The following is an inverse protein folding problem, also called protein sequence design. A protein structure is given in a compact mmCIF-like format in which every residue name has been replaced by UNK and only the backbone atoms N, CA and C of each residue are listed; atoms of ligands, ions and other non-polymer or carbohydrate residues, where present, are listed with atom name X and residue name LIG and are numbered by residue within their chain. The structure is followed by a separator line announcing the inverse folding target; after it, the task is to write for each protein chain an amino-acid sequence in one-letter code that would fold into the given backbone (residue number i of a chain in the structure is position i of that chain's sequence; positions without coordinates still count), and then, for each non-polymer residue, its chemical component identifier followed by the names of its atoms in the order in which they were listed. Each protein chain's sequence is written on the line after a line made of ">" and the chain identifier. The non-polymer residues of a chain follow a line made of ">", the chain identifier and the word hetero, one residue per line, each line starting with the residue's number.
data_IF_105022893607
#
_entry.id   IF_105022893607
#
_cell.length_a   1.000
_cell.length_b   1.000
_cell.length_c   1.000
_cell.angle_alpha   90.00
_cell.angle_beta   90.00
_cell.angle_gamma   90.00
#
_symmetry.space_group_name_H-M   'P 1'
#
loop_
_entity.id
_entity.type
_entity.pdbx_description
1 polymer ?
#
# COMPACT_ATOMS: atom_id res chain seq x y z
N UNK A 1 7.78 -10.61 -30.43
CA UNK A 1 8.47 -9.37 -30.27
C UNK A 1 8.42 -8.85 -29.03
N UNK A 2 9.94 -8.47 -28.38
CA UNK A 2 11.04 -8.33 -27.20
C UNK A 2 11.58 -7.52 -27.72
N UNK A 3 10.66 -5.85 -26.96
CA UNK A 3 11.46 -4.70 -26.88
C UNK A 3 11.04 -3.76 -25.43
N UNK A 4 11.84 -3.98 -24.35
CA UNK A 4 12.93 -2.69 -24.08
C UNK A 4 12.60 -1.58 -23.87
N UNK A 5 12.22 -1.50 -22.42
CA UNK A 5 12.59 -0.19 -21.83
C UNK A 5 12.84 1.19 -22.19
N UNK A 6 12.13 1.63 -21.77
CA UNK A 6 12.66 3.26 -21.84
C UNK A 6 11.82 3.93 -19.93
N UNK A 7 12.75 4.09 -18.83
CA UNK A 7 12.77 4.69 -17.91
C UNK A 7 12.73 6.04 -17.55
N UNK A 8 11.59 7.05 -17.27
CA UNK A 8 11.69 8.67 -16.93
C UNK A 8 11.08 8.23 -15.34
N UNK A 9 12.34 8.35 -14.58
CA UNK A 9 12.34 8.49 -12.72
C UNK A 9 11.50 10.26 -12.98
N UNK A 10 10.18 10.40 -12.97
CA UNK A 10 9.75 11.68 -12.30
C UNK A 10 10.07 12.06 -10.84
N UNK A 11 11.20 12.96 -10.45
CA UNK A 11 11.38 13.24 -9.43
C UNK A 11 10.02 14.02 -9.15
N UNK A 12 8.77 13.84 -8.66
CA UNK A 12 8.16 14.71 -8.16
C UNK A 12 7.98 14.77 -6.31
N UNK A 13 9.08 15.90 -6.27
CA UNK A 13 8.99 16.24 -4.24
C UNK A 13 9.40 18.09 -4.92
N UNK A 14 8.41 18.18 -5.33
CA UNK A 14 8.33 19.88 -5.31
C UNK A 14 8.01 20.43 -3.36
N UNK A 15 9.20 20.31 -2.65
CA UNK A 15 8.84 21.45 -2.06
C UNK A 15 8.46 22.45 -1.68
N UNK A 16 7.15 22.72 -2.02
CA UNK A 16 6.78 24.35 -1.50
C UNK A 16 6.47 24.69 0.25
N UNK A 17 7.03 25.06 0.69
CA UNK A 17 6.89 25.45 2.19
C UNK A 17 5.75 26.43 2.15
N UNK A 18 4.68 25.48 2.73
CA UNK A 18 3.70 26.35 3.53
C UNK A 18 3.32 25.82 5.04
N UNK A 19 3.70 27.16 5.72
CA UNK A 19 3.52 26.48 7.28
C UNK A 19 1.95 26.32 7.39
N UNK A 20 1.00 25.21 6.99
CA UNK A 20 -0.01 24.88 7.90
C UNK A 20 0.40 23.53 8.39
N UNK A 21 -0.16 23.74 9.53
CA UNK A 21 -0.17 21.95 9.98
C UNK A 21 -1.06 21.03 9.23
N UNK A 22 -1.10 20.57 8.22
CA UNK A 22 -1.64 19.78 7.43
C UNK A 22 -1.02 18.25 7.55
N UNK A 23 -0.87 17.89 9.07
CA UNK A 23 -0.41 16.68 9.18
C UNK A 23 -0.51 15.77 8.16
N UNK A 24 0.82 14.98 7.85
CA UNK A 24 0.71 13.16 6.75
C UNK A 24 -0.98 12.81 6.47
N UNK A 25 -0.81 13.71 5.08
CA UNK A 25 -1.95 13.01 4.14
C UNK A 25 -1.00 11.34 3.51
N UNK A 26 -1.35 10.51 4.46
CA UNK A 26 -1.16 8.92 3.88
C UNK A 26 -2.23 8.66 2.93
N UNK A 27 -2.10 8.25 1.84
CA UNK A 27 -2.73 7.62 0.78
C UNK A 27 -2.68 6.06 0.22
N UNK A 28 -3.65 5.51 -0.02
CA UNK A 28 -3.08 4.15 -0.37
C UNK A 28 -2.31 4.10 -1.67
N UNK A 29 -2.14 5.59 -2.35
CA UNK A 29 -1.35 4.95 -3.75
C UNK A 29 0.24 5.39 -3.40
N UNK A 30 0.56 5.92 -2.00
CA UNK A 30 2.17 5.87 -0.98
C UNK A 30 2.26 4.48 -0.86
N UNK A 31 1.48 3.56 -0.82
CA UNK A 31 1.86 1.49 -0.59
C UNK A 31 2.56 0.75 -1.93
N UNK A 32 2.12 1.79 -2.97
CA UNK A 32 1.90 0.55 -4.16
C UNK A 32 3.72 0.51 -4.70
N UNK A 33 4.39 1.33 -4.45
CA UNK A 33 5.83 1.57 -5.03
C UNK A 33 7.02 1.37 -3.75
N UNK A 34 7.84 2.07 -3.79
CA UNK A 34 8.82 1.69 -2.46
C UNK A 34 8.87 2.21 -1.31
N UNK A 35 7.68 2.11 -0.31
CA UNK A 35 7.40 2.45 0.92
C UNK A 35 8.59 2.23 1.41
N UNK A 36 8.82 3.52 2.39
CA UNK A 36 9.74 3.36 3.41
C UNK A 36 9.45 3.99 5.23
N UNK A 37 9.14 2.96 5.55
CA UNK A 37 8.86 3.35 7.12
C UNK A 37 9.68 4.36 7.23
N UNK A 38 11.06 4.27 7.18
CA UNK A 38 12.21 5.39 7.96
C UNK A 38 11.86 6.86 7.11
N UNK A 39 11.72 7.01 5.82
CA UNK A 39 11.33 7.53 5.38
C UNK A 39 10.05 8.38 5.86
N UNK A 40 9.05 7.62 5.94
CA UNK A 40 8.02 8.62 6.51
C UNK A 40 8.18 8.94 7.60
N UNK A 41 8.86 8.40 8.79
CA UNK A 41 8.88 8.64 9.55
C UNK A 41 9.87 9.83 10.00
N UNK A 42 10.86 10.00 9.22
CA UNK A 42 11.85 10.86 9.28
C UNK A 42 11.09 12.10 8.81
N UNK A 43 10.40 12.02 7.68
CA UNK A 43 9.36 13.39 7.04
C UNK A 43 8.11 13.54 8.32
N UNK A 44 7.83 12.58 8.82
CA UNK A 44 7.07 13.11 10.32
C UNK A 44 7.17 13.88 11.72
N UNK A 45 8.84 13.19 11.75
CA UNK A 45 9.57 13.84 13.03
C UNK A 45 9.96 14.87 13.05
N UNK A 46 10.81 15.00 11.52
CA UNK A 46 12.15 16.17 11.15
C UNK A 46 12.02 17.54 11.62
N UNK A 47 10.78 17.94 11.70
CA UNK A 47 9.99 18.97 11.77
C UNK A 47 10.38 19.77 13.39
N UNK A 48 9.91 18.75 14.14
CA UNK A 48 9.41 18.73 15.61
C UNK A 48 10.79 18.84 16.60
N UNK A 49 11.44 17.35 15.57
CA UNK A 49 12.97 17.10 16.27
C UNK A 49 14.18 18.49 15.89
N UNK A 50 14.52 18.63 17.13
CA UNK A 50 16.07 19.59 17.38
C UNK A 50 16.60 18.88 15.87
N UNK A 51 17.41 19.25 15.52
CA UNK A 51 18.44 19.19 14.25
C UNK A 51 19.67 18.50 15.73
N UNK A 52 20.11 16.91 15.00
CA UNK A 52 21.14 16.39 16.15
C UNK A 52 22.37 17.61 15.93
N UNK A 53 23.02 17.99 16.84
CA UNK A 53 24.23 18.50 17.04
C UNK A 53 25.20 17.22 17.94
N UNK A 54 25.90 16.81 16.58
CA UNK A 54 27.08 15.64 17.21
C UNK A 54 27.92 16.59 18.24
N UNK A 55 27.99 16.33 19.13
CA UNK A 55 28.77 17.08 20.18
C UNK A 55 30.50 16.34 19.72
N UNK A 56 31.31 17.36 18.91
CA UNK A 56 32.43 16.82 18.53
C UNK A 56 33.34 16.53 19.90
N UNK A 57 32.96 15.54 20.89
CA UNK A 57 33.81 15.28 22.21
C UNK A 57 34.93 14.43 21.66
N UNK A 58 36.14 14.56 21.02
CA UNK A 58 37.47 14.22 20.85
C UNK A 58 38.10 15.15 20.95
N UNK A 59 38.85 15.33 22.12
CA UNK A 59 40.33 15.84 22.69
C UNK A 59 40.42 16.32 24.46
N UNK A 60 40.00 15.42 24.96
CA UNK A 60 40.87 15.00 26.35
C UNK A 60 41.53 15.01 26.77
N UNK A 61 42.95 15.91 26.28
CA UNK A 61 44.19 15.37 27.13
C UNK A 61 44.39 16.80 28.26
N UNK A 62 44.38 16.68 29.33
CA UNK A 62 45.05 17.43 30.72
C UNK A 62 44.29 18.41 31.37
N UNK A 63 43.57 17.91 31.85
CA UNK A 63 44.22 19.06 33.29
C UNK A 63 43.71 18.29 35.04
N UNK A 64 44.14 17.20 35.89
CA UNK A 64 44.21 16.86 37.14
C UNK A 64 43.32 17.16 37.74
N UNK A 65 42.31 16.26 38.44
CA UNK A 65 41.83 16.56 40.24
C UNK A 65 40.64 17.05 40.55
N UNK A 66 39.69 16.22 40.84
CA UNK A 66 38.48 16.49 42.19
C UNK A 66 39.71 16.62 43.00
N UNK A 67 39.20 17.41 43.76
CA UNK A 67 38.40 16.86 45.32
C UNK A 67 37.48 17.57 46.13
N UNK A 68 36.62 16.25 46.22
CA UNK A 68 35.02 16.32 47.37
C UNK A 68 35.68 16.32 48.38
N UNK A 69 35.03 17.15 49.25
CA UNK A 69 35.32 17.75 50.79
C UNK A 69 33.70 18.52 51.18
N UNK A 70 32.87 17.53 52.11
CA UNK A 70 31.85 18.52 52.85
C UNK A 70 32.66 18.99 54.01
N UNK A 71 32.14 20.71 53.78
CA UNK A 71 31.93 21.29 54.92
C UNK A 71 30.42 22.00 55.23
N UNK A 72 30.10 22.40 56.64
CA UNK A 72 29.01 22.85 56.87
C UNK A 72 28.76 24.31 57.26
N UNK A 73 27.96 25.21 56.46
CA UNK A 73 27.24 26.38 56.55
C UNK A 73 27.73 27.65 57.26
N UNK A 74 27.08 28.64 56.86
CA UNK A 74 25.81 29.04 57.09
C UNK A 74 25.44 30.17 56.05
N UNK A 75 24.26 30.87 56.00
CA UNK A 75 23.45 31.28 54.61
C UNK A 75 23.98 32.83 54.76
N UNK A 76 23.70 33.81 53.38
CA UNK A 76 24.02 34.86 53.28
C UNK A 76 23.24 35.44 51.83
N UNK A 77 22.27 36.58 51.82
CA UNK A 77 21.22 36.61 50.56
C UNK A 77 22.20 36.59 49.15
N UNK A 78 21.10 36.03 48.02
CA UNK A 78 20.84 36.93 46.70
C UNK A 78 20.57 35.76 45.61
N UNK A 79 18.99 35.93 45.28
CA UNK A 79 18.79 35.49 43.91
C UNK A 79 19.01 34.25 43.08
N UNK A 80 18.21 33.15 43.79
CA UNK A 80 18.32 32.56 42.40
C UNK A 80 17.02 31.56 42.94
N UNK A 81 15.81 31.56 43.02
CA UNK A 81 14.70 31.07 43.17
C UNK A 81 14.66 30.85 41.66
N UNK A 82 15.17 29.71 40.73
CA UNK A 82 14.39 29.23 40.35
C UNK A 82 13.39 29.68 39.31
N UNK A 83 13.73 29.62 38.06
CA UNK A 83 13.90 29.55 37.25
C UNK A 83 13.08 28.26 37.11
N UNK A 84 11.73 28.06 37.48
CA UNK A 84 10.58 27.26 37.31
C UNK A 84 10.60 26.27 35.77
N UNK A 85 10.78 25.20 35.30
CA UNK A 85 10.40 25.16 34.34
C UNK A 85 10.17 25.51 32.97
N UNK A 86 11.43 25.28 32.12
CA UNK A 86 11.14 25.31 30.49
C UNK A 86 11.32 23.79 30.74
N UNK A 87 10.40 23.01 29.74
CA UNK A 87 9.83 22.11 30.31
C UNK A 87 10.85 21.04 29.83
N UNK A 88 11.58 19.97 30.66
CA UNK A 88 12.77 19.33 29.86
C UNK A 88 12.73 18.68 28.18
N UNK A 89 11.46 18.64 27.53
CA UNK A 89 11.22 18.84 25.98
C UNK A 89 10.51 19.45 25.82
N UNK A 90 10.00 20.77 25.49
CA UNK A 90 8.87 21.75 24.64
C UNK A 90 8.23 20.98 23.62
N UNK A 91 8.42 20.37 23.13
CA UNK A 91 8.26 19.67 21.65
C UNK A 91 7.03 18.35 22.01
N UNK A 92 6.91 17.82 22.89
CA UNK A 92 6.71 16.70 23.28
C UNK A 92 4.94 16.93 23.29
N UNK A 93 4.72 17.87 23.30
CA UNK A 93 3.24 17.68 23.04
C UNK A 93 2.65 17.66 21.90
N UNK A 94 3.49 18.62 20.75
CA UNK A 94 3.49 18.87 19.33
C UNK A 94 3.38 17.21 19.10
N UNK A 95 4.52 16.52 19.09
CA UNK A 95 4.81 15.07 18.98
C UNK A 95 3.70 14.28 19.04
N UNK A 96 3.33 14.36 20.89
CA UNK A 96 1.85 13.20 21.56
C UNK A 96 1.16 14.00 19.90
N UNK A 97 0.66 14.70 19.68
CA UNK A 97 -0.86 15.30 18.56
C UNK A 97 -0.43 14.42 17.41
N UNK A 98 0.70 14.89 17.10
CA UNK A 98 1.37 14.54 15.81
C UNK A 98 0.83 12.63 15.63
N UNK A 99 1.70 11.99 16.23
CA UNK A 99 1.39 10.75 16.52
C UNK A 99 -0.24 10.35 16.75
N UNK A 100 -0.59 11.05 17.57
CA UNK A 100 -2.06 10.80 17.94
C UNK A 100 -2.50 10.35 16.38
N UNK A 101 -2.95 11.67 15.64
CA UNK A 101 -3.26 12.21 14.30
C UNK A 101 -2.93 11.01 13.13
N UNK A 102 -1.43 10.66 13.28
CA UNK A 102 -0.84 9.71 12.16
C UNK A 102 -1.54 8.38 12.54
N UNK A 103 -1.59 8.00 13.74
CA UNK A 103 -2.20 6.44 13.95
C UNK A 103 -3.56 6.88 13.65
N UNK A 104 -4.53 7.51 13.91
CA UNK A 104 -5.82 7.51 13.19
C UNK A 104 -5.69 7.33 12.01
N UNK A 105 -5.21 8.18 11.32
CA UNK A 105 -5.22 8.25 9.65
C UNK A 105 -4.78 6.68 9.42
N UNK A 106 -3.47 6.26 9.81
CA UNK A 106 -3.25 4.96 9.71
C UNK A 106 -4.32 3.87 9.76
N UNK A 107 -5.09 3.91 10.59
CA UNK A 107 -6.44 3.31 11.08
C UNK A 107 -7.79 3.25 10.62
N UNK A 108 -7.93 4.44 9.93
CA UNK A 108 -8.54 5.00 9.05
C UNK A 108 -8.12 4.30 7.40
N UNK A 109 -6.94 4.59 6.91
CA UNK A 109 -6.51 4.05 5.67
C UNK A 109 -6.79 2.38 5.73
N UNK A 110 -6.20 1.89 7.04
CA UNK A 110 -6.96 0.42 6.65
C UNK A 110 -7.91 0.00 6.63
N UNK A 111 -8.97 0.09 6.96
CA UNK A 111 -10.55 0.19 6.92
C UNK A 111 -10.77 0.73 5.92
N UNK A 112 -10.09 1.57 4.80
CA UNK A 112 -10.47 1.84 3.81
C UNK A 112 -10.16 0.45 2.63
N UNK A 113 -8.83 0.32 3.12
CA UNK A 113 -8.32 -0.95 2.08
C UNK A 113 -9.05 -2.16 2.34
N UNK A 114 -9.26 -2.50 3.80
CA UNK A 114 -10.02 -3.25 4.07
C UNK A 114 -11.61 -3.46 3.27
N UNK A 115 -12.27 -2.63 3.34
CA UNK A 115 -13.23 -1.73 2.46
C UNK A 115 -13.28 -2.28 0.91
N UNK A 116 -12.36 -1.84 0.42
CA UNK A 116 -11.69 -2.04 -1.46
C UNK A 116 -11.64 -3.47 -1.29
N UNK A 117 -10.95 -3.98 -0.62
CA UNK A 117 -10.62 -5.50 -0.29
C UNK A 117 -11.86 -6.51 -0.23
N UNK A 118 -12.46 -6.15 0.87
CA UNK A 118 -13.71 -6.63 0.95
C UNK A 118 -14.96 -6.78 -0.61
N UNK A 119 -15.25 -5.33 -1.10
CA UNK A 119 -15.72 -5.01 -2.14
C UNK A 119 -14.97 -6.35 -3.62
N UNK A 120 -13.84 -5.92 -3.41
CA UNK A 120 -13.30 -6.52 -4.80
C UNK A 120 -14.09 -8.38 -4.55
N UNK A 121 -13.15 -8.74 -3.36
CA UNK A 121 -13.62 -10.45 -3.11
C UNK A 121 -15.14 -10.76 -3.49
N UNK A 122 -15.93 -9.84 -3.32
CA UNK A 122 -17.49 -10.05 -3.48
C UNK A 122 -17.51 -9.41 -5.07
N UNK A 123 -17.17 -8.85 -5.38
CA UNK A 123 -17.03 -8.38 -7.14
C UNK A 123 -16.49 -10.07 -8.12
N UNK A 124 -15.34 -10.20 -7.75
CA UNK A 124 -15.07 -11.32 -8.21
C UNK A 124 -15.73 -13.04 -7.60
N UNK A 125 -16.09 -13.11 -6.83
CA UNK A 125 -17.22 -14.11 -6.74
C UNK A 125 -17.97 -13.91 -7.01
N UNK A 126 -19.25 -12.80 -7.80
CA UNK A 126 -20.20 -12.19 -9.06
C UNK A 126 -19.83 -12.38 -9.90
N UNK A 127 -18.69 -12.59 -10.49
CA UNK A 127 -18.02 -12.55 -11.94
C UNK A 127 -17.89 -13.98 -11.99
N UNK A 128 -17.18 -14.63 -10.82
CA UNK A 128 -16.54 -16.26 -10.84
C UNK A 128 -18.05 -17.17 -11.16
N UNK A 129 -19.19 -16.94 -10.58
CA UNK A 129 -20.48 -17.44 -10.59
C UNK A 129 -21.01 -17.34 -11.67
N UNK A 130 -20.80 -15.92 -12.90
CA UNK A 130 -21.33 -15.73 -13.61
C UNK A 130 -21.06 -16.37 -14.84
N UNK A 131 -19.53 -16.33 -14.92
CA UNK A 131 -18.51 -17.33 -15.69
C UNK A 131 -18.68 -18.73 -15.96
N UNK A 132 -19.08 -19.02 -14.37
CA UNK A 132 -19.15 -20.25 -14.34
C UNK A 132 -20.39 -20.91 -14.99
N UNK A 133 -21.53 -20.17 -14.58
CA UNK A 133 -22.79 -20.27 -15.39
C UNK A 133 -22.92 -20.46 -17.19
N UNK A 134 -22.31 -19.05 -17.36
CA UNK A 134 -22.21 -18.87 -18.56
C UNK A 134 -21.33 -19.95 -19.63
N UNK A 135 -20.43 -20.67 -19.07
CA UNK A 135 -19.77 -21.62 -19.37
C UNK A 135 -20.37 -22.85 -19.57
N UNK A 136 -21.27 -23.08 -18.22
CA UNK A 136 -22.27 -24.53 -18.11
C UNK A 136 -23.11 -24.74 -19.52
N UNK A 137 -23.70 -22.99 -19.37
CA UNK A 137 -24.95 -22.85 -20.99
C UNK A 137 -24.12 -23.64 -22.06
N UNK A 138 -22.75 -22.93 -22.33
CA UNK A 138 -22.17 -22.94 -23.45
C UNK A 138 -21.86 -24.12 -23.85
N UNK A 139 -21.51 -25.23 -23.04
CA UNK A 139 -21.42 -26.66 -22.96
C UNK A 139 -22.47 -27.11 -23.11
N UNK A 140 -23.72 -26.92 -22.57
CA UNK A 140 -25.16 -27.20 -23.11
C UNK A 140 -25.10 -27.48 -24.79
N UNK A 141 -25.17 -25.70 -25.11
CA UNK A 141 -25.33 -25.72 -26.51
C UNK A 141 -24.42 -26.85 -27.49
N UNK A 142 -23.18 -26.71 -26.97
CA UNK A 142 -21.99 -27.64 -27.76
C UNK A 142 -22.84 -28.85 -28.01
N UNK A 143 -22.76 -29.59 -27.06
CA UNK A 143 -23.45 -31.28 -26.60
C UNK A 143 -24.95 -31.14 -27.69
N UNK A 144 -25.87 -30.16 -27.61
CA UNK A 144 -26.73 -29.86 -28.55
C UNK A 144 -26.86 -29.71 -29.69
N UNK A 145 -25.71 -29.63 -30.39
CA UNK A 145 -25.13 -29.15 -31.76
C UNK A 145 -24.48 -30.81 -32.00
N UNK A 146 -23.18 -31.16 -31.22
CA UNK A 146 -23.22 -32.48 -31.87
C UNK A 146 -24.20 -33.36 -31.63
N UNK A 147 -24.64 -33.25 -30.75
CA UNK A 147 -25.91 -34.32 -31.58
C UNK A 147 -26.80 -34.04 -32.52
N UNK A 148 -27.24 -32.85 -32.99
CA UNK A 148 -27.87 -32.35 -33.77
C UNK A 148 -26.70 -33.04 -35.27
N UNK A 149 -25.29 -32.32 -34.96
CA UNK A 149 -24.72 -33.11 -36.61
C UNK A 149 -24.73 -34.25 -36.63
N UNK A 150 -24.84 -35.40 -35.61
CA UNK A 150 -25.09 -36.98 -35.41
C UNK A 150 -26.47 -37.20 -36.03
N UNK A 151 -27.15 -36.46 -36.20
CA UNK A 151 -28.67 -36.67 -36.72
C UNK A 151 -28.41 -35.97 -37.88
N UNK A 152 -27.71 -35.24 -38.08
CA UNK A 152 -27.55 -35.28 -39.38
C UNK A 152 -27.06 -35.63 -40.74
N UNK A 153 -25.83 -36.23 -40.17
CA UNK A 153 -24.52 -37.27 -41.16
C UNK A 153 -26.18 -38.36 -41.26
N UNK A 154 -26.69 -38.74 -40.19
CA UNK A 154 -27.43 -40.03 -40.59
C UNK A 154 -28.61 -40.13 -41.42
N UNK A 155 -29.06 -38.96 -41.58
CA UNK A 155 -29.67 -37.97 -42.46
C UNK A 155 -29.78 -38.19 -43.86
N UNK A 156 -27.99 -37.41 -43.64
CA UNK A 156 -27.14 -37.43 -45.76
C UNK A 156 -26.87 -38.50 -45.70
N UNK A 157 -26.34 -39.39 -44.80
CA UNK A 157 -25.94 -40.91 -45.06
C UNK A 157 -27.40 -41.77 -46.01
N UNK A 158 -28.49 -41.96 -45.01
CA UNK A 158 -29.84 -41.92 -45.74
C UNK A 158 -30.35 -41.88 -47.31
N UNK A 159 -29.82 -40.27 -47.38
CA UNK A 159 -30.63 -39.63 -48.75
C UNK A 159 -28.86 -40.43 -49.59
N UNK A 160 -27.91 -40.29 -49.51
CA UNK A 160 -26.72 -40.89 -49.82
C UNK A 160 -27.49 -42.27 -50.40
N UNK A 161 -27.30 -43.08 -49.95
CA UNK A 161 -27.74 -44.40 -49.61
C UNK A 161 -28.96 -44.79 -51.35
N UNK A 162 -30.36 -43.72 -50.51
CA UNK A 162 -31.18 -43.70 -51.46
C UNK A 162 -31.06 -43.03 -53.08
N UNK A 163 -30.17 -42.05 -52.84
CA UNK A 163 -29.76 -41.98 -53.92
C UNK A 163 -28.75 -42.42 -55.30
N UNK A 164 -28.02 -43.12 -54.57
CA UNK A 164 -26.89 -44.11 -55.11
C UNK A 164 -28.00 -45.23 -55.63
N UNK A 165 -29.08 -45.64 -55.03
CA UNK A 165 -30.19 -47.51 -55.30
C UNK A 165 -31.02 -46.53 -56.24
N UNK A 166 -30.75 -45.23 -56.71
CA UNK A 166 -31.93 -44.58 -57.67
C UNK A 166 -31.04 -44.56 -58.92
N UNK A 167 -29.36 -44.27 -58.96
CA UNK A 167 -28.93 -44.20 -59.78
C UNK A 167 -27.99 -45.61 -60.72
N UNK A 168 -28.19 -46.28 -59.72
CA UNK A 168 -27.90 -47.36 -60.13
C UNK A 168 -29.44 -47.99 -60.69
N UNK A 169 -30.44 -47.87 -61.20
CA UNK A 169 -31.72 -48.18 -61.52
C UNK A 169 -31.61 -47.23 -62.74
N UNK A 170 -31.12 -46.35 -62.65
CA UNK A 170 -31.09 -45.35 -64.21
C UNK A 170 -30.20 -45.42 -65.15
N UNK A 171 -28.89 -46.21 -64.76
CA UNK A 171 -27.72 -46.67 -65.80
C UNK A 171 -28.27 -47.96 -66.82
N UNK A 172 -29.27 -48.77 -66.35
CA UNK A 172 -29.76 -50.18 -66.87
C UNK A 172 -30.75 -49.50 -68.35
#
# INVERSE_FOLDING_TARGET
>A
MRETRDGVRVDMFSSSASADSDLLVLDIDDFKGEFSFDGLFGNLVNEILPSYQEEESDAAEGHDALPNGNLRTPPDAGKSAQGMSSPLFPEVDDLLSLFKNSCKQLVDLRKQIDGKLNNLKKEVAVQDTTHHKTLSELEKGVDGLFDSFARLDLRISSVGQTAAKIGDHLQV
#
